data_IF_908754047808
#
_entry.id   IF_908754047808
#
_cell.length_a   1.000
_cell.length_b   1.000
_cell.length_c   1.000
_cell.angle_alpha   90.00
_cell.angle_beta   90.00
_cell.angle_gamma   90.00
#
_symmetry.space_group_name_H-M   'P 1'
#
loop_
_entity.id
_entity.type
_entity.pdbx_description
1 polymer ?
#
# COMPACT_ATOMS: atom_id res chain seq x y z
N UNK A 1 -2.54 -37.11 -37.73
CA UNK A 1 -3.12 -35.63 -37.83
C UNK A 1 -2.68 -35.31 -36.21
N UNK A 2 -1.58 -36.04 -35.58
CA UNK A 2 -1.18 -35.64 -33.97
C UNK A 2 -0.59 -34.42 -33.95
N UNK A 3 0.48 -33.98 -34.53
CA UNK A 3 1.06 -33.07 -34.13
C UNK A 3 0.71 -31.52 -34.17
N UNK A 4 -0.35 -31.37 -34.65
CA UNK A 4 -1.01 -30.43 -34.85
C UNK A 4 -2.18 -29.63 -33.37
N UNK A 5 -2.38 -31.18 -32.75
CA UNK A 5 -3.33 -30.62 -31.99
C UNK A 5 -2.16 -30.46 -30.46
N UNK A 6 -1.06 -30.68 -30.42
CA UNK A 6 0.11 -30.60 -29.36
C UNK A 6 0.36 -29.22 -29.51
N UNK A 7 0.61 -28.91 -30.70
CA UNK A 7 1.03 -27.36 -30.60
C UNK A 7 0.25 -26.40 -30.19
N UNK A 8 -1.41 -26.64 -30.32
CA UNK A 8 -2.65 -25.90 -30.46
C UNK A 8 -2.74 -26.06 -28.84
N UNK A 9 -2.43 -27.14 -28.06
CA UNK A 9 -2.60 -27.21 -26.34
C UNK A 9 -1.53 -26.28 -25.83
N UNK A 10 -0.58 -26.51 -26.39
CA UNK A 10 0.78 -25.80 -25.95
C UNK A 10 0.49 -23.96 -25.82
N UNK A 11 0.34 -23.97 -26.94
CA UNK A 11 -0.26 -22.25 -27.19
C UNK A 11 -1.23 -21.99 -26.45
N UNK A 12 -2.76 -22.91 -26.07
CA UNK A 12 -3.41 -22.13 -25.39
C UNK A 12 -3.32 -22.11 -24.16
N UNK A 13 -2.50 -23.38 -23.52
CA UNK A 13 -1.61 -23.19 -22.16
C UNK A 13 -0.69 -21.87 -21.89
N UNK A 14 0.18 -21.18 -22.93
CA UNK A 14 1.49 -20.36 -22.79
C UNK A 14 0.34 -19.22 -22.47
N UNK A 15 -0.64 -18.90 -24.17
CA UNK A 15 -1.98 -18.06 -23.77
C UNK A 15 -2.56 -17.49 -22.34
N UNK A 16 -2.96 -18.61 -21.62
CA UNK A 16 -3.38 -18.49 -20.32
C UNK A 16 -2.54 -18.25 -19.39
N UNK A 17 -1.30 -18.87 -19.44
CA UNK A 17 -0.35 -18.30 -18.30
C UNK A 17 -0.04 -17.31 -18.18
N UNK A 18 0.22 -16.28 -19.64
CA UNK A 18 0.43 -15.05 -19.98
C UNK A 18 -0.54 -14.16 -19.20
N UNK A 19 -1.97 -14.27 -19.73
CA UNK A 19 -3.14 -13.72 -19.37
C UNK A 19 -3.02 -13.94 -17.28
N UNK A 20 -2.79 -14.53 -16.78
CA UNK A 20 -3.15 -14.83 -15.49
C UNK A 20 -1.67 -13.46 -15.22
N UNK A 21 -0.49 -14.25 -15.49
CA UNK A 21 0.17 -13.33 -14.80
C UNK A 21 0.15 -11.42 -15.41
N UNK A 22 -0.50 -11.16 -16.59
CA UNK A 22 -1.07 -9.96 -16.96
C UNK A 22 -1.82 -9.05 -15.50
N UNK A 23 -3.17 -10.16 -15.55
CA UNK A 23 -3.95 -10.06 -13.97
C UNK A 23 -3.75 -9.73 -12.98
N UNK A 24 -2.35 -10.49 -12.67
CA UNK A 24 -2.19 -10.82 -11.24
C UNK A 24 -0.94 -9.52 -11.04
N UNK A 25 0.02 -9.02 -12.20
CA UNK A 25 0.24 -7.91 -12.05
C UNK A 25 -0.54 -7.04 -11.94
N UNK A 26 -1.58 -6.27 -13.02
CA UNK A 26 -2.86 -5.65 -12.67
C UNK A 26 -3.29 -5.44 -11.44
N UNK A 27 -3.23 -6.39 -10.64
CA UNK A 27 -3.79 -6.70 -9.36
C UNK A 27 -3.03 -5.98 -8.25
N UNK A 28 -1.88 -6.48 -8.28
CA UNK A 28 -1.04 -6.34 -7.69
C UNK A 28 -0.63 -4.42 -7.78
N UNK A 29 -0.29 -4.05 -8.45
CA UNK A 29 -0.29 -2.44 -8.95
C UNK A 29 -1.57 -1.46 -8.63
N UNK A 30 -3.04 -2.06 -8.90
CA UNK A 30 -4.06 -1.42 -7.73
C UNK A 30 -3.95 -1.31 -6.51
N UNK A 31 -2.94 -2.66 -6.03
CA UNK A 31 -3.54 -2.79 -4.99
C UNK A 31 -2.53 -1.93 -3.97
N UNK A 32 -1.19 -1.83 -4.55
CA UNK A 32 -0.19 -0.78 -4.47
C UNK A 32 -0.95 0.49 -4.05
N UNK A 33 -1.13 1.18 -5.18
CA UNK A 33 -1.71 1.99 -5.51
C UNK A 33 -2.53 2.46 -4.53
N UNK A 34 -3.75 1.71 -3.99
CA UNK A 34 -4.61 1.75 -3.13
C UNK A 34 -4.45 2.14 -1.86
N UNK A 35 -3.45 1.16 -1.16
CA UNK A 35 -2.83 1.37 -0.20
C UNK A 35 -1.93 2.79 -0.05
N UNK A 36 -1.47 3.77 -0.94
CA UNK A 36 -0.90 4.55 -0.89
C UNK A 36 -1.58 5.71 -0.64
N UNK A 37 -3.28 5.61 -1.60
CA UNK A 37 -3.52 6.94 -1.49
C UNK A 37 -4.89 6.77 -0.15
N UNK A 38 -4.95 5.34 0.56
CA UNK A 38 -5.15 5.65 1.65
C UNK A 38 -4.17 5.69 2.99
N UNK A 39 -2.88 5.71 2.77
CA UNK A 39 -1.88 6.43 3.28
C UNK A 39 -1.77 8.07 3.57
N UNK A 40 -2.31 8.47 2.59
CA UNK A 40 -2.27 10.20 1.89
C UNK A 40 -3.74 10.53 2.70
N UNK A 41 -4.48 9.48 2.47
CA UNK A 41 -5.75 10.37 2.89
C UNK A 41 -5.93 10.18 4.51
N UNK A 42 -5.03 9.01 5.13
CA UNK A 42 -4.44 9.17 6.31
C UNK A 42 -3.75 10.46 7.16
N UNK A 43 -3.09 10.51 6.35
CA UNK A 43 -2.11 11.74 6.61
C UNK A 43 -2.76 13.15 6.54
N UNK A 44 -3.59 13.27 5.43
CA UNK A 44 -4.79 14.51 4.87
C UNK A 44 -5.57 14.78 6.36
N UNK A 45 -6.42 13.75 6.43
CA UNK A 45 -7.02 13.95 7.88
C UNK A 45 -6.03 14.60 9.03
N UNK A 46 -4.89 13.92 9.54
CA UNK A 46 -4.29 14.38 10.95
C UNK A 46 -4.00 15.77 10.56
N UNK A 47 -3.38 16.12 9.26
CA UNK A 47 -3.39 17.51 8.88
C UNK A 47 -4.57 18.18 8.71
N UNK A 48 -5.40 17.66 8.68
CA UNK A 48 -6.98 18.71 8.56
C UNK A 48 -7.26 18.98 10.11
N UNK A 49 -7.38 18.25 10.64
CA UNK A 49 -7.35 17.98 12.43
C UNK A 49 -6.17 18.85 12.84
N UNK A 50 -5.16 19.00 12.58
CA UNK A 50 -4.18 19.96 13.03
C UNK A 50 -4.53 21.39 12.93
N UNK A 51 -3.95 21.44 11.38
CA UNK A 51 -4.44 22.69 10.93
C UNK A 51 -6.02 23.54 10.51
N UNK A 52 -6.55 22.78 10.45
CA UNK A 52 -7.93 23.45 9.95
C UNK A 52 -9.16 23.32 11.50
N UNK A 53 -8.30 22.45 12.06
CA UNK A 53 -9.06 22.19 13.58
C UNK A 53 -10.37 21.88 13.30
N UNK A 54 -10.47 20.73 12.34
CA UNK A 54 -11.68 20.03 11.75
C UNK A 54 -11.46 18.66 12.96
N UNK A 55 -12.59 18.44 13.53
CA UNK A 55 -12.92 17.29 14.29
C UNK A 55 -13.38 15.59 13.92
N UNK A 56 -12.62 15.06 14.45
CA UNK A 56 -12.79 13.03 13.95
C UNK A 56 -12.86 12.97 12.08
N UNK A 57 -11.96 14.18 11.60
CA UNK A 57 -11.73 13.52 10.65
C UNK A 57 -10.48 12.29 10.19
N UNK A 58 -9.60 11.85 11.42
CA UNK A 58 -8.87 10.88 11.44
C UNK A 58 -10.13 9.83 11.82
N UNK A 59 -11.10 9.55 12.41
CA UNK A 59 -12.21 8.93 12.89
C UNK A 59 -12.69 8.52 12.10
N UNK A 60 -12.91 8.98 10.52
CA UNK A 60 -13.46 8.62 9.74
C UNK A 60 -12.51 7.78 8.62
N UNK A 61 -11.15 7.53 8.91
CA UNK A 61 -10.32 6.98 7.86
C UNK A 61 -10.87 5.75 7.95
N UNK A 62 -10.35 5.23 6.76
CA UNK A 62 -10.52 3.49 6.09
C UNK A 62 -9.74 2.32 6.37
N UNK A 63 -9.49 2.59 7.75
CA UNK A 63 -8.98 1.28 8.64
C UNK A 63 -9.16 -0.42 8.32
N UNK A 64 -10.27 -0.26 7.90
CA UNK A 64 -10.85 -1.70 7.38
C UNK A 64 -10.20 -1.80 5.69
N UNK A 65 -10.30 -1.02 4.76
CA UNK A 65 -9.82 -0.88 3.24
C UNK A 65 -8.49 -1.05 3.73
N UNK A 66 -7.88 -0.27 4.49
CA UNK A 66 -6.57 -0.30 4.54
C UNK A 66 -5.79 -1.66 4.99
N UNK A 67 -6.34 -2.63 5.75
CA UNK A 67 -5.77 -3.43 6.43
C UNK A 67 -6.20 -4.84 5.35
N UNK A 68 -7.21 -4.63 4.56
CA UNK A 68 -7.74 -5.50 3.51
C UNK A 68 -6.47 -5.74 2.47
N UNK A 69 -6.62 -4.28 1.62
CA UNK A 69 -5.38 -3.71 0.81
C UNK A 69 -4.02 -4.30 1.37
N UNK A 70 -3.61 -3.95 2.48
CA UNK A 70 -2.12 -4.49 2.88
C UNK A 70 -2.33 -6.24 3.16
N UNK A 71 -2.89 -6.77 3.30
CA UNK A 71 -3.41 -8.03 3.25
C UNK A 71 -3.25 -8.43 1.71
N UNK A 72 -4.02 -8.52 0.68
CA UNK A 72 -3.98 -8.29 -0.56
C UNK A 72 -2.39 -8.02 -0.92
N UNK A 73 -1.42 -6.80 -0.94
CA UNK A 73 0.01 -6.84 -1.00
C UNK A 73 0.82 -8.12 -0.57
N UNK A 74 0.44 -8.69 0.63
CA UNK A 74 1.21 -9.40 1.07
C UNK A 74 0.73 -10.94 0.23
N UNK A 75 -0.26 -10.86 0.03
CA UNK A 75 -0.69 -12.30 -0.80
C UNK A 75 -0.35 -12.67 -2.26
N UNK A 76 0.30 -11.19 -2.50
CA UNK A 76 0.45 -11.09 -3.84
C UNK A 76 1.70 -10.75 -4.19
N UNK A 77 2.64 -10.71 -3.27
CA UNK A 77 4.06 -10.00 -3.67
C UNK A 77 4.80 -11.17 -2.84
N UNK A 78 5.89 -11.99 -3.81
CA UNK A 78 7.01 -12.48 -2.51
C UNK A 78 8.04 -11.29 -2.72
N UNK A 79 8.79 -10.29 -2.92
CA UNK A 79 9.65 -9.29 -3.14
C UNK A 79 9.64 -8.83 -0.98
N UNK A 80 10.80 -9.75 -0.88
CA UNK A 80 11.16 -9.21 0.21
C UNK A 80 11.30 -7.91 1.13
N UNK A 81 11.98 -6.89 0.02
CA UNK A 81 12.08 -5.45 0.22
C UNK A 81 10.72 -4.95 0.34
N UNK A 82 9.54 -4.96 -0.64
CA UNK A 82 8.55 -4.52 -0.78
C UNK A 82 7.98 -4.79 0.49
N UNK A 83 7.71 -6.14 0.93
CA UNK A 83 7.00 -6.56 2.38
C UNK A 83 7.38 -5.70 3.62
N UNK A 84 8.93 -5.66 3.57
CA UNK A 84 9.94 -5.09 4.57
C UNK A 84 9.46 -3.38 4.61
N UNK A 85 9.13 -2.90 3.27
CA UNK A 85 8.62 -1.22 3.20
C UNK A 85 7.66 -1.16 3.68
N UNK A 86 6.56 -2.22 3.85
CA UNK A 86 5.16 -2.39 3.97
C UNK A 86 4.92 -2.28 5.66
N UNK A 87 5.97 -3.18 6.33
CA UNK A 87 5.66 -3.41 7.34
C UNK A 87 6.62 -2.21 8.12
N UNK A 88 7.71 -1.43 7.55
CA UNK A 88 7.86 -0.31 8.06
C UNK A 88 6.91 1.15 8.26
N UNK A 89 6.32 0.83 6.93
CA UNK A 89 5.13 1.78 6.62
C UNK A 89 3.54 1.86 7.91
N UNK A 90 3.80 0.58 8.37
CA UNK A 90 2.87 0.18 9.32
C UNK A 90 3.06 0.94 10.43
N UNK A 91 4.38 0.48 10.39
CA UNK A 91 5.33 1.37 12.04
C UNK A 91 4.84 2.44 12.24
N UNK A 92 5.31 3.29 11.27
CA UNK A 92 5.50 4.89 11.33
C UNK A 92 3.92 5.29 11.00
N UNK A 93 2.95 4.76 10.68
CA UNK A 93 1.41 4.81 10.53
C UNK A 93 0.62 4.84 12.44
N UNK A 94 1.63 3.61 12.36
CA UNK A 94 0.60 3.88 13.85
C UNK A 94 1.44 4.52 14.84
N UNK A 95 2.42 4.65 14.66
CA UNK A 95 3.09 6.18 15.50
C UNK A 95 2.74 7.48 15.20
N UNK A 96 2.70 7.69 14.16
CA UNK A 96 1.84 9.28 13.70
C UNK A 96 0.57 8.34 14.39
N UNK A 97 -0.28 8.00 14.11
CA UNK A 97 -1.97 7.99 14.92
C UNK A 97 -1.96 7.88 16.58
N UNK A 98 -0.41 7.24 17.03
CA UNK A 98 -0.59 7.66 18.67
C UNK A 98 -0.10 8.79 18.96
N UNK A 99 1.17 9.47 18.18
CA UNK A 99 1.08 10.78 18.68
C UNK A 99 -0.20 11.75 18.32
N UNK A 100 -0.54 11.36 17.46
CA UNK A 100 -2.13 12.36 17.33
C UNK A 100 -3.12 12.30 18.02
N UNK A 101 -2.73 11.18 18.82
CA UNK A 101 -4.17 10.78 19.84
C UNK A 101 -3.48 11.42 21.60
N UNK A 102 -2.56 10.93 21.16
CA UNK A 102 -1.80 11.20 22.78
C UNK A 102 -0.96 12.87 23.18
N UNK A 103 -0.91 13.22 22.16
CA UNK A 103 0.18 14.23 22.34
C UNK A 103 -0.79 15.54 21.65
N UNK A 104 -0.01 16.67 22.05
CA UNK A 104 -0.74 18.03 21.64
C UNK A 104 -0.68 18.19 20.18
N UNK A 105 -1.19 19.00 19.40
CA UNK A 105 -1.59 18.88 17.93
C UNK A 105 -0.42 19.52 17.88
N UNK A 106 0.28 20.77 17.86
CA UNK A 106 1.22 21.41 17.87
C UNK A 106 3.00 20.42 18.31
N UNK A 107 2.70 19.28 18.65
CA UNK A 107 3.91 18.40 19.57
C UNK A 107 4.67 18.26 18.31
N UNK A 108 6.10 18.53 18.96
CA UNK A 108 7.03 18.04 17.90
C UNK A 108 7.20 16.84 17.39
N UNK A 109 6.94 16.08 18.38
CA UNK A 109 6.54 14.19 18.37
C UNK A 109 5.79 14.01 17.29
N UNK A 110 4.44 14.76 17.17
CA UNK A 110 3.89 14.86 16.42
C UNK A 110 4.22 15.36 14.90
N UNK A 111 5.10 16.06 14.66
CA UNK A 111 5.97 17.06 13.17
C UNK A 111 6.86 15.42 12.80
N UNK A 112 7.44 14.86 14.25
CA UNK A 112 8.97 13.77 13.61
C UNK A 112 7.85 12.46 13.25
N UNK A 113 6.63 12.12 14.09
CA UNK A 113 6.05 11.30 13.71
C UNK A 113 5.68 11.36 12.31
N UNK A 114 5.02 12.44 11.55
CA UNK A 114 4.55 13.11 10.38
C UNK A 114 5.48 12.94 9.46
N UNK A 115 6.83 13.47 9.77
CA UNK A 115 8.04 12.90 8.65
C UNK A 115 8.55 11.66 8.42
N UNK A 116 8.36 10.91 9.99
CA UNK A 116 8.74 9.55 9.72
C UNK A 116 7.73 9.20 8.68
N UNK A 117 6.79 9.46 8.75
CA UNK A 117 5.51 8.20 7.98
C UNK A 117 5.88 8.72 6.72
N UNK A 118 5.73 10.06 6.53
CA UNK A 118 6.24 10.51 5.04
C UNK A 118 7.33 9.88 4.27
N UNK A 119 8.72 9.80 4.72
CA UNK A 119 9.56 8.82 4.08
C UNK A 119 9.44 6.98 4.72
N UNK A 120 8.54 6.58 4.83
CA UNK A 120 8.01 5.34 4.72
C UNK A 120 7.04 4.93 3.77
N UNK A 121 6.40 6.30 3.81
CA UNK A 121 5.45 5.92 2.46
C UNK A 121 6.28 6.12 0.98
N UNK A 122 7.31 7.11 1.09
CA UNK A 122 7.97 7.44 -0.23
C UNK A 122 9.18 5.85 -0.43
N UNK A 123 9.23 5.28 0.58
CA UNK A 123 10.01 3.90 0.48
C UNK A 123 9.78 2.87 -0.17
N UNK A 124 7.77 2.79 0.68
CA UNK A 124 6.90 2.23 -0.31
C UNK A 124 6.88 2.23 -1.45
N UNK A 125 6.75 3.54 -2.10
CA UNK A 125 6.42 3.55 -3.22
C UNK A 125 7.32 3.28 -4.06
N UNK A 126 9.32 3.53 -3.62
CA UNK A 126 9.99 3.05 -4.39
C UNK A 126 10.46 1.45 -4.61
N UNK A 127 9.72 0.70 -3.58
CA UNK A 127 9.20 -0.43 -3.25
C UNK A 127 8.85 -0.99 -4.71
N UNK A 128 7.42 -0.73 -4.50
CA UNK A 128 6.15 -0.64 -5.11
C UNK A 128 6.91 -0.90 -6.58
N UNK A 129 6.93 0.52 -7.12
CA UNK A 129 7.85 0.46 -8.47
C UNK A 129 8.70 -0.33 -8.81
N UNK A 130 9.40 -0.93 -8.24
CA UNK A 130 10.41 -1.74 -8.57
C UNK A 130 9.82 -2.89 -8.70
N UNK A 131 9.16 -3.90 -7.79
CA UNK A 131 8.22 -4.97 -7.98
C UNK A 131 7.35 -4.88 -8.94
N UNK A 132 7.10 -4.00 -9.48
CA UNK A 132 6.18 -4.08 -10.59
C UNK A 132 6.48 -4.25 -12.22
N UNK A 133 7.59 -3.90 -12.11
CA UNK A 133 8.58 -3.86 -13.20
C UNK A 133 8.81 -5.29 -13.49
#
# INVERSE_FOLDING_TARGET
MIVGATIALFGQFMSRTVEYKREGRRLFVENCASLIALEEDFRNRVWEERKLGLSDSVAQWDLSGYRLVAAQVRLTSDDERLLRSLADLRVAGQELGKSWRMGSLDSDELEVAWKKHKSALENFVAAAKRASQ
#
